data_IF_940487722151
#
_entry.id   IF_940487722151
#
_cell.length_a   1.000
_cell.length_b   1.000
_cell.length_c   1.000
_cell.angle_alpha   90.00
_cell.angle_beta   90.00
_cell.angle_gamma   90.00
#
_symmetry.space_group_name_H-M   'P 1'
#
loop_
_entity.id
_entity.type
_entity.pdbx_description
1 polymer ?
#
# COMPACT_ATOMS: atom_id res chain seq x y z
N UNK A 1 -25.28 -1.30 41.46
CA UNK A 1 -24.64 -1.79 40.78
C UNK A 1 -23.35 -1.09 39.57
N UNK A 2 -24.71 -0.50 38.47
CA UNK A 2 -24.07 0.00 37.55
C UNK A 2 -23.01 1.63 37.93
N UNK A 3 -23.60 2.48 38.93
CA UNK A 3 -22.42 3.55 39.56
C UNK A 3 -21.44 3.23 39.98
N UNK A 4 -21.18 1.58 40.55
CA UNK A 4 -19.59 1.46 40.93
C UNK A 4 -18.87 1.06 40.17
N UNK A 5 -19.37 0.62 39.09
CA UNK A 5 -18.40 0.06 37.87
C UNK A 5 -17.87 1.19 37.59
N UNK A 6 -19.13 2.32 36.88
CA UNK A 6 -18.54 3.56 36.43
C UNK A 6 -17.35 4.10 36.73
N UNK A 7 -18.02 4.43 38.14
CA UNK A 7 -16.80 5.31 39.59
C UNK A 7 -15.55 4.80 39.69
N UNK A 8 -15.50 3.23 39.40
CA UNK A 8 -14.22 2.51 39.34
C UNK A 8 -13.45 2.18 38.04
N UNK A 9 -14.13 2.30 36.97
CA UNK A 9 -13.66 2.78 35.49
C UNK A 9 -13.01 4.41 35.14
N UNK A 10 -13.72 4.88 36.55
CA UNK A 10 -13.37 6.76 36.53
C UNK A 10 -12.41 6.67 37.10
N UNK A 11 -11.88 5.97 38.50
CA UNK A 11 -10.96 6.22 39.15
C UNK A 11 -9.41 5.59 38.09
N UNK A 12 -9.51 4.01 37.94
CA UNK A 12 -9.13 3.35 36.83
C UNK A 12 -8.14 4.82 35.92
N UNK A 13 -9.51 5.39 35.12
CA UNK A 13 -8.90 6.11 33.92
C UNK A 13 -7.90 7.28 35.06
N UNK A 14 -8.39 7.77 35.88
CA UNK A 14 -7.67 8.79 36.38
C UNK A 14 -6.06 8.35 37.27
N UNK A 15 -6.36 7.47 37.55
CA UNK A 15 -4.97 6.61 38.26
C UNK A 15 -3.85 6.33 36.93
N UNK A 16 -4.63 5.69 36.04
CA UNK A 16 -3.84 6.05 34.78
C UNK A 16 -3.35 7.32 34.14
N UNK A 17 -2.62 8.19 34.97
CA UNK A 17 -1.90 9.16 34.56
C UNK A 17 -1.00 8.77 33.40
N UNK A 18 -1.42 8.69 31.95
CA UNK A 18 -0.87 8.41 30.94
C UNK A 18 -0.11 9.36 30.33
N UNK A 19 1.02 9.57 29.97
CA UNK A 19 1.55 10.96 29.97
C UNK A 19 1.31 11.36 28.45
N UNK A 20 1.06 12.48 28.02
CA UNK A 20 1.01 12.50 26.32
C UNK A 20 1.28 10.88 25.54
N UNK A 21 2.23 11.08 25.51
CA UNK A 21 2.79 9.88 24.93
C UNK A 21 2.40 8.62 24.88
N UNK A 22 1.68 8.17 25.71
CA UNK A 22 1.06 7.09 26.09
C UNK A 22 -0.52 6.68 25.57
N UNK A 23 -1.14 8.70 25.83
CA UNK A 23 -2.38 8.53 25.07
C UNK A 23 -2.20 8.76 23.43
N UNK A 24 -1.01 8.70 23.05
CA UNK A 24 -0.73 9.13 21.39
C UNK A 24 -0.72 7.50 21.24
N UNK A 25 0.13 7.28 21.71
CA UNK A 25 0.16 5.69 21.36
C UNK A 25 -1.48 4.85 21.67
N UNK A 26 -1.85 5.17 22.67
CA UNK A 26 -3.58 4.25 22.84
C UNK A 26 -4.08 4.50 21.40
N UNK A 27 -4.22 5.75 21.28
CA UNK A 27 -5.00 6.35 19.76
C UNK A 27 -4.51 5.96 18.57
N UNK A 28 -3.35 5.48 18.60
CA UNK A 28 -2.52 5.07 17.23
C UNK A 28 -3.17 3.59 17.13
N UNK A 29 -2.98 3.09 17.96
CA UNK A 29 -2.88 1.41 18.25
C UNK A 29 -4.46 1.21 17.66
N UNK A 30 -5.48 1.96 18.42
CA UNK A 30 -7.20 2.08 18.56
C UNK A 30 -7.38 2.43 17.04
N UNK A 31 -6.32 3.23 15.97
CA UNK A 31 -6.40 2.89 14.63
C UNK A 31 -5.96 2.13 13.70
N UNK A 32 -4.71 1.72 14.69
CA UNK A 32 -4.09 0.29 13.61
C UNK A 32 -5.51 -0.34 13.75
N UNK A 33 -6.19 -1.09 14.85
CA UNK A 33 -7.38 -2.76 15.32
C UNK A 33 -8.60 -2.13 14.50
N UNK A 34 -8.88 -0.31 13.99
CA UNK A 34 -9.61 -0.93 12.97
C UNK A 34 -9.78 -0.71 11.21
N UNK A 35 -8.22 -0.65 11.17
CA UNK A 35 -7.83 -1.04 9.50
C UNK A 35 -7.02 -2.04 9.32
N UNK A 36 -6.87 -3.22 10.62
CA UNK A 36 -6.51 -4.33 10.20
C UNK A 36 -7.23 -5.06 9.16
N UNK A 37 -8.91 -5.46 9.88
CA UNK A 37 -9.36 -6.11 8.86
C UNK A 37 -9.73 -5.43 7.58
N UNK A 38 -9.75 -4.36 7.35
CA UNK A 38 -10.20 -3.85 6.30
C UNK A 38 -8.73 -3.84 5.15
N UNK A 39 -7.89 -3.82 5.24
CA UNK A 39 -6.36 -4.07 4.49
C UNK A 39 -5.90 -5.52 4.69
N UNK A 40 -6.73 -6.91 5.31
CA UNK A 40 -6.21 -8.25 5.43
C UNK A 40 -4.62 -7.90 6.30
N UNK A 41 -4.48 -7.19 6.96
CA UNK A 41 -3.19 -7.06 7.47
C UNK A 41 -3.17 -8.61 8.81
N UNK A 42 -2.07 -9.74 8.77
CA UNK A 42 -1.18 -10.27 9.64
C UNK A 42 -1.26 -9.92 10.78
N UNK A 43 -0.98 -10.81 12.46
CA UNK A 43 -0.15 -10.06 13.23
C UNK A 43 1.23 -9.78 13.00
N UNK A 44 1.54 -10.35 12.68
CA UNK A 44 3.61 -9.78 12.00
C UNK A 44 3.54 -8.33 11.01
N UNK A 45 2.62 -7.85 10.46
CA UNK A 45 2.43 -6.51 10.28
C UNK A 45 2.07 -5.53 10.99
N UNK A 46 0.96 -5.78 11.89
CA UNK A 46 0.66 -5.03 12.94
C UNK A 46 1.85 -5.02 14.25
N UNK A 47 2.58 -6.18 14.50
CA UNK A 47 3.72 -6.03 15.65
C UNK A 47 4.72 -5.19 14.91
N UNK A 48 4.82 -5.24 13.65
CA UNK A 48 6.15 -4.04 12.67
C UNK A 48 5.40 -2.51 12.87
N UNK A 49 4.46 -2.85 11.85
CA UNK A 49 3.71 -1.53 12.38
C UNK A 49 3.84 -0.83 13.55
N UNK A 50 3.66 -1.15 14.50
CA UNK A 50 3.25 -0.72 16.25
C UNK A 50 5.03 -0.62 16.56
N UNK A 51 6.14 -1.32 16.26
CA UNK A 51 7.26 -0.85 16.41
C UNK A 51 8.17 0.27 15.33
N UNK A 52 7.53 0.40 14.27
CA UNK A 52 7.83 1.75 13.46
C UNK A 52 7.43 2.54 13.51
N UNK A 53 6.09 2.95 14.17
CA UNK A 53 5.33 4.19 15.26
C UNK A 53 6.11 4.66 16.43
N UNK A 54 5.99 3.20 17.23
CA UNK A 54 7.24 3.65 18.49
C UNK A 54 8.42 4.07 18.51
N UNK A 55 9.09 3.87 17.30
CA UNK A 55 10.39 4.04 16.87
C UNK A 55 10.02 5.73 16.46
N UNK A 56 8.75 5.75 15.80
CA UNK A 56 8.89 7.33 15.37
C UNK A 56 8.70 8.37 16.18
N UNK A 57 8.04 7.56 17.22
CA UNK A 57 7.98 8.59 18.36
C UNK A 57 8.57 8.97 19.61
N UNK A 58 9.30 7.79 19.64
CA UNK A 58 10.62 8.50 19.82
C UNK A 58 11.71 9.21 20.01
N UNK A 59 11.59 9.14 18.50
CA UNK A 59 12.68 10.08 17.96
C UNK A 59 11.66 11.81 17.44
N UNK A 60 10.61 11.44 18.23
CA UNK A 60 9.31 12.58 18.04
C UNK A 60 9.09 13.05 16.43
N UNK A 61 9.24 12.28 15.95
CA UNK A 61 8.67 12.26 14.43
C UNK A 61 7.00 12.51 14.28
N UNK A 62 6.94 12.30 15.41
CA UNK A 62 5.27 12.63 15.84
C UNK A 62 4.66 13.88 15.70
N UNK A 63 5.64 14.88 16.24
CA UNK A 63 5.30 16.44 16.40
C UNK A 63 4.93 17.21 15.40
N UNK A 64 4.09 17.97 14.87
CA UNK A 64 3.64 18.66 13.76
C UNK A 64 2.53 17.91 12.71
N UNK A 65 2.51 16.51 12.87
CA UNK A 65 1.97 16.02 12.04
C UNK A 65 0.82 14.61 12.72
N UNK A 66 -0.64 14.35 12.07
CA UNK A 66 -1.67 13.89 12.37
C UNK A 66 -0.71 12.14 12.78
N UNK A 67 -1.90 11.70 14.33
CA UNK A 67 -1.14 10.54 14.57
C UNK A 67 -1.93 9.61 13.17
N UNK A 68 -3.02 9.74 13.07
CA UNK A 68 -3.10 9.26 11.83
C UNK A 68 -2.27 9.06 10.36
N UNK A 69 -1.76 10.21 9.98
CA UNK A 69 -0.66 10.62 8.88
C UNK A 69 0.28 9.64 9.51
N UNK A 70 1.07 9.48 10.50
CA UNK A 70 2.23 9.06 10.53
C UNK A 70 2.06 7.34 11.01
N UNK A 71 0.90 6.99 11.49
CA UNK A 71 0.31 5.16 11.63
C UNK A 71 0.07 5.03 10.29
N UNK A 72 -0.67 5.46 9.05
CA UNK A 72 -0.53 5.20 8.14
C UNK A 72 0.45 4.99 6.97
N UNK A 73 1.95 5.55 7.55
CA UNK A 73 3.18 5.61 6.79
C UNK A 73 3.60 4.48 7.23
N UNK A 74 3.42 4.42 8.70
CA UNK A 74 4.28 3.15 9.26
C UNK A 74 2.97 1.66 8.92
N UNK A 75 2.38 1.87 8.51
CA UNK A 75 1.13 0.57 7.91
C UNK A 75 1.90 0.43 6.61
N UNK A 76 1.96 1.41 5.22
CA UNK A 76 2.35 1.06 4.12
C UNK A 76 3.74 0.49 4.11
N UNK A 77 4.75 1.42 4.82
CA UNK A 77 6.16 0.84 5.14
C UNK A 77 6.46 -0.29 5.50
N UNK A 78 5.36 -1.21 6.42
CA UNK A 78 5.64 -2.48 6.86
C UNK A 78 4.69 -3.38 6.12
N UNK A 79 4.14 -2.73 4.82
CA UNK A 79 3.36 -3.75 3.52
C UNK A 79 4.31 -3.97 2.78
N UNK A 80 4.88 -2.83 2.74
CA UNK A 80 6.06 -2.61 1.25
C UNK A 80 7.19 -3.68 1.98
N UNK A 81 7.71 -3.60 2.76
CA UNK A 81 9.02 -4.45 3.54
C UNK A 81 8.46 -5.78 3.55
N UNK A 82 7.01 -6.34 4.42
CA UNK A 82 6.42 -8.07 3.98
C UNK A 82 5.92 -8.49 2.54
N UNK A 83 6.74 -7.58 1.53
CA UNK A 83 6.20 -7.92 0.21
C UNK A 83 4.54 -7.92 0.05
N UNK A 84 3.44 -7.17 0.45
CA UNK A 84 1.86 -6.75 0.54
C UNK A 84 2.13 -6.00 -0.57
N UNK A 85 1.10 -6.36 -1.53
CA UNK A 85 0.80 -5.64 -2.77
C UNK A 85 0.03 -4.19 -2.45
N UNK A 86 0.11 -3.69 -1.14
CA UNK A 86 -1.01 -2.25 -1.20
C UNK A 86 -0.38 -1.06 -1.67
N UNK A 87 -1.50 -0.20 -2.49
CA UNK A 87 -0.99 0.44 -3.17
C UNK A 87 -0.82 1.64 -2.04
N UNK A 88 -0.47 3.04 -2.30
CA UNK A 88 -0.72 4.14 -1.41
C UNK A 88 -1.66 4.76 -1.36
N UNK A 89 -2.39 4.47 -2.55
CA UNK A 89 -4.04 5.07 -2.34
C UNK A 89 -5.19 4.13 -1.64
N UNK A 90 -4.85 2.41 -1.40
CA UNK A 90 -5.58 2.01 -0.58
C UNK A 90 -5.12 2.74 0.88
N UNK A 91 -3.98 2.79 0.86
CA UNK A 91 -4.10 2.96 2.39
C UNK A 91 -4.35 4.95 2.77
N UNK A 92 -4.21 5.71 1.93
CA UNK A 92 -4.68 6.85 1.77
C UNK A 92 -6.05 7.20 2.19
N UNK A 93 -6.64 6.04 1.16
CA UNK A 93 -8.56 6.18 1.70
C UNK A 93 -8.55 5.27 2.45
N UNK A 94 -8.36 4.71 3.21
CA UNK A 94 -8.94 3.99 4.20
C UNK A 94 -8.69 4.43 5.15
N UNK A 95 -7.31 5.42 5.49
CA UNK A 95 -7.33 6.03 6.62
C UNK A 95 -7.68 8.17 6.41
N UNK A 96 -8.55 7.75 5.38
CA UNK A 96 -9.44 9.28 5.16
C UNK A 96 -7.87 10.28 5.20
N UNK A 97 -6.99 10.45 4.54
CA UNK A 97 -5.65 11.57 4.50
C UNK A 97 -5.23 11.56 2.94
N UNK A 98 -5.35 12.90 2.84
CA UNK A 98 -4.76 13.10 1.25
C UNK A 98 -3.48 12.03 1.08
N UNK A 99 -3.55 11.49 -0.35
CA UNK A 99 -2.11 11.17 -1.40
C UNK A 99 -0.89 11.54 -0.87
N UNK A 100 -0.51 13.26 -1.25
CA UNK A 100 0.04 14.01 -1.45
C UNK A 100 0.93 14.46 0.20
N UNK A 101 -0.10 13.98 1.53
CA UNK A 101 0.66 13.93 3.14
C UNK A 101 1.09 12.98 3.09
N UNK A 102 0.57 11.70 2.54
CA UNK A 102 0.73 10.34 3.17
C UNK A 102 1.98 10.33 2.64
N UNK A 103 2.18 10.17 1.33
CA UNK A 103 3.74 10.14 0.18
C UNK A 103 4.64 11.32 1.14
N UNK A 104 4.56 12.21 2.06
CA UNK A 104 5.57 13.22 2.61
C UNK A 104 5.89 12.45 3.74
N UNK A 105 5.06 11.91 4.67
CA UNK A 105 4.98 11.17 5.71
C UNK A 105 5.83 10.00 5.54
N UNK A 106 5.84 9.24 4.42
CA UNK A 106 6.25 7.94 4.40
C UNK A 106 7.63 8.40 4.12
N UNK A 107 8.20 9.58 3.26
CA UNK A 107 9.54 9.61 2.99
C UNK A 107 10.62 10.12 4.08
N UNK A 108 9.86 10.92 4.92
CA UNK A 108 10.12 11.12 6.35
C UNK A 108 10.44 10.47 7.01
N UNK A 109 9.71 9.02 7.58
CA UNK A 109 9.86 8.26 8.17
C UNK A 109 11.17 7.22 7.46
N UNK A 110 11.03 6.84 6.36
CA UNK A 110 12.35 6.23 5.95
C UNK A 110 13.77 7.12 6.18
N UNK A 111 13.70 8.20 5.38
CA UNK A 111 14.94 9.04 6.04
C UNK A 111 15.14 8.81 7.67
N UNK A 112 14.45 9.30 8.31
CA UNK A 112 14.92 9.11 9.93
C UNK A 112 15.03 7.91 10.46
N UNK A 113 14.12 6.89 10.24
CA UNK A 113 14.36 5.90 11.05
C UNK A 113 15.34 4.97 9.61
N UNK A 114 15.73 5.23 8.26
CA UNK A 114 16.91 4.55 8.15
C UNK A 114 16.60 3.27 7.49
N UNK A 115 15.00 3.44 6.88
CA UNK A 115 14.40 1.98 6.64
C UNK A 115 14.90 1.70 5.06
N UNK A 116 15.29 0.67 4.87
CA UNK A 116 15.04 0.06 3.45
C UNK A 116 14.07 -0.81 2.76
N UNK A 117 13.55 -0.16 1.97
CA UNK A 117 12.12 -0.90 1.22
C UNK A 117 12.54 -1.17 0.20
N UNK A 118 11.80 -2.44 0.07
CA UNK A 118 12.53 -3.35 -0.88
C UNK A 118 11.87 -2.67 -2.10
N UNK A 119 12.19 -2.91 -3.43
CA UNK A 119 11.19 -2.58 -4.60
C UNK A 119 10.45 -3.79 -5.03
N UNK A 120 9.42 -3.02 -5.40
CA UNK A 120 7.52 -3.70 -6.06
C UNK A 120 8.12 -4.38 -6.80
N UNK A 121 7.31 -6.30 -6.49
CA UNK A 121 7.62 -6.85 -7.56
C UNK A 121 6.74 -6.93 -8.27
N UNK A 122 6.87 -6.56 -9.96
CA UNK A 122 6.42 -6.24 -10.60
C UNK A 122 5.12 -7.64 -11.32
N UNK A 123 5.61 -9.06 -11.17
CA UNK A 123 4.65 -9.94 -11.25
C UNK A 123 3.73 -9.78 -9.67
N UNK A 124 3.99 -9.83 -8.74
CA UNK A 124 3.00 -9.91 -7.68
C UNK A 124 1.83 -8.64 -8.29
N UNK A 125 2.03 -7.78 -8.87
CA UNK A 125 1.19 -6.43 -9.44
C UNK A 125 0.60 -6.75 -10.91
N UNK A 126 0.69 -7.51 -11.12
CA UNK A 126 0.16 -8.83 -12.34
C UNK A 126 -0.73 -9.46 -11.32
N UNK A 127 -0.77 -10.00 -10.73
CA UNK A 127 -1.32 -11.23 -9.97
C UNK A 127 -2.67 -10.38 -9.12
N UNK A 128 -2.03 -9.18 -8.54
CA UNK A 128 -3.12 -8.11 -7.74
C UNK A 128 -4.12 -7.41 -8.95
N UNK A 129 -4.04 -7.33 -9.83
CA UNK A 129 -4.74 -6.21 -10.88
C UNK A 129 -5.46 -7.09 -11.19
N UNK A 130 -4.67 -8.60 -12.03
CA UNK A 130 -5.34 -9.55 -12.71
C UNK A 130 -7.01 -9.93 -11.52
N UNK A 131 -6.58 -9.73 -10.27
CA UNK A 131 -7.54 -10.26 -9.56
C UNK A 131 -8.53 -9.68 -9.32
N UNK A 132 -8.26 -8.16 -9.57
CA UNK A 132 -9.35 -7.11 -9.29
C UNK A 132 -10.65 -7.35 -10.31
N UNK A 133 -9.88 -7.22 -11.50
CA UNK A 133 -10.43 -7.32 -12.85
C UNK A 133 -10.94 -8.34 -13.17
N UNK A 134 -10.78 -9.56 -12.42
CA UNK A 134 -11.60 -10.75 -12.47
C UNK A 134 -10.95 -11.83 -14.24
N UNK A 135 -9.57 -11.49 -14.57
CA UNK A 135 -9.28 -12.10 -15.73
C UNK A 135 -9.08 -13.31 -15.62
N UNK A 136 -9.22 -13.95 -16.31
CA UNK A 136 -8.76 -15.91 -16.88
C UNK A 136 -7.52 -15.89 -16.24
N UNK A 137 -7.50 -17.15 -15.61
CA UNK A 137 -6.13 -17.91 -15.37
C UNK A 137 -4.84 -17.70 -16.43
N UNK A 138 -5.69 -18.48 -18.15
CA UNK A 138 -4.61 -18.13 -19.12
C UNK A 138 -3.92 -16.51 -19.53
N UNK A 139 -5.14 -15.70 -19.37
CA UNK A 139 -4.90 -14.12 -19.45
C UNK A 139 -3.85 -13.59 -18.13
N UNK A 140 -3.99 -14.03 -17.10
CA UNK A 140 -2.84 -13.94 -16.23
C UNK A 140 -1.74 -14.94 -16.28
N UNK A 141 -1.31 -15.96 -16.56
CA UNK A 141 -0.05 -16.38 -16.83
C UNK A 141 0.79 -16.00 -17.96
N UNK A 142 0.17 -15.72 -18.98
CA UNK A 142 0.41 -14.90 -20.29
C UNK A 142 0.99 -13.37 -19.74
N UNK A 143 0.00 -12.78 -18.92
CA UNK A 143 0.64 -11.15 -18.74
C UNK A 143 1.70 -11.55 -17.57
N UNK A 144 2.20 -12.60 -17.15
CA UNK A 144 3.02 -13.08 -15.81
C UNK A 144 4.37 -13.56 -16.48
N UNK A 145 3.92 -14.48 -17.98
CA UNK A 145 5.09 -14.10 -18.66
C UNK A 145 5.89 -13.11 -19.63
N UNK A 146 4.71 -12.07 -20.42
CA UNK A 146 5.86 -10.92 -20.57
C UNK A 146 6.11 -10.39 -19.57
N UNK A 147 5.53 -10.26 -18.53
CA UNK A 147 6.00 -9.38 -17.58
C UNK A 147 7.65 -9.86 -17.52
N UNK A 148 8.03 -10.90 -17.02
CA UNK A 148 9.18 -11.38 -16.94
C UNK A 148 10.20 -11.11 -18.11
N UNK A 149 9.53 -11.33 -19.38
CA UNK A 149 10.57 -10.76 -20.47
C UNK A 149 10.53 -9.35 -20.58
N UNK A 150 9.82 -8.44 -19.89
CA UNK A 150 9.47 -7.32 -19.87
C UNK A 150 10.79 -6.91 -18.62
N UNK A 151 10.98 -7.07 -17.87
CA UNK A 151 11.86 -7.43 -16.49
C UNK A 151 13.51 -7.55 -16.88
N UNK A 152 13.25 -8.96 -17.76
CA UNK A 152 14.51 -9.46 -17.99
C UNK A 152 15.18 -8.24 -19.31
N UNK A 153 14.69 -7.97 -20.25
CA UNK A 153 15.07 -6.93 -20.96
C UNK A 153 15.04 -5.33 -20.70
N UNK A 154 14.85 -4.96 -19.13
CA UNK A 154 15.10 -3.85 -18.43
C UNK A 154 14.54 -2.74 -18.71
N UNK A 155 13.42 -3.28 -19.36
CA UNK A 155 12.23 -2.00 -20.01
C UNK A 155 11.66 -1.57 -18.64
N UNK A 156 11.52 -2.50 -17.81
CA UNK A 156 10.71 -2.06 -16.60
C UNK A 156 11.73 -0.95 -15.96
N UNK A 157 12.82 -0.35 -16.15
CA UNK A 157 13.38 0.06 -14.57
C UNK A 157 12.78 1.80 -15.10
N UNK A 158 12.83 2.27 -14.17
CA UNK A 158 12.33 3.19 -13.89
C UNK A 158 10.87 4.15 -13.93
N UNK A 159 10.82 2.65 -14.55
CA UNK A 159 9.05 2.55 -14.45
C UNK A 159 7.70 2.00 -13.38
N UNK A 160 7.06 3.00 -12.92
CA UNK A 160 5.77 2.62 -12.13
C UNK A 160 5.42 1.19 -12.15
N UNK A 161 5.68 0.27 -11.11
CA UNK A 161 5.38 -1.32 -11.38
C UNK A 161 3.72 -1.52 -11.92
N UNK A 162 3.26 -0.47 -10.81
CA UNK A 162 0.90 -0.46 -11.29
C UNK A 162 1.27 -0.41 -12.53
N UNK A 163 1.62 0.91 -12.86
CA UNK A 163 1.09 1.14 -14.75
C UNK A 163 2.05 -0.03 -15.36
N UNK A 164 2.79 -0.62 -15.33
CA UNK A 164 3.44 -1.31 -16.25
C UNK A 164 2.23 -2.79 -15.98
N UNK A 165 2.26 -3.67 -14.91
CA UNK A 165 1.57 -4.31 -14.94
C UNK A 165 0.25 -4.45 -15.44
N UNK A 166 -0.33 -2.81 -15.42
CA UNK A 166 -1.69 -2.82 -15.79
C UNK A 166 -1.58 -3.00 -17.55
N UNK A 167 -0.44 -2.15 -18.05
CA UNK A 167 -0.28 -2.60 -18.91
C UNK A 167 0.02 -3.77 -19.84
N UNK A 168 0.54 -4.19 -19.20
CA UNK A 168 0.79 -5.81 -19.82
C UNK A 168 -0.23 -6.76 -19.61
N UNK A 169 -0.72 -6.59 -18.82
CA UNK A 169 -2.77 -7.33 -18.20
C UNK A 169 -3.05 -6.39 -19.69
N UNK A 170 -3.41 -5.37 -20.01
CA UNK A 170 -3.78 -4.83 -21.22
C UNK A 170 -3.65 -5.81 -22.55
N UNK A 171 -2.17 -5.67 -22.91
CA UNK A 171 -2.25 -6.71 -23.91
C UNK A 171 -2.40 -7.96 -23.73
N UNK A 172 -2.17 -8.67 -22.89
CA UNK A 172 -2.45 -10.20 -22.51
C UNK A 172 -3.66 -10.46 -22.58
N UNK A 173 -4.61 -9.72 -22.26
CA UNK A 173 -6.12 -9.48 -23.02
C UNK A 173 -6.89 -9.13 -24.23
N UNK A 174 -6.12 -8.30 -24.43
CA UNK A 174 -6.13 -8.28 -26.14
C UNK A 174 -5.67 -9.76 -27.09
N UNK A 175 -4.82 -10.24 -26.12
CA UNK A 175 -4.01 -11.48 -27.37
C UNK A 175 -5.06 -12.60 -27.00
N UNK A 176 -5.60 -12.68 -25.72
CA UNK A 176 -6.40 -13.65 -25.55
C UNK A 176 -8.38 -12.95 -26.08
N UNK A 177 -8.63 -11.92 -26.45
CA UNK A 177 -9.90 -12.38 -27.15
C UNK A 177 -10.64 -11.86 -25.39
N UNK A 178 -10.17 -11.15 -24.43
CA UNK A 178 -10.71 -10.67 -23.51
C UNK A 178 -11.32 -8.87 -23.26
N UNK A 179 -12.34 -9.23 -23.47
CA UNK A 179 -12.70 -7.48 -23.24
C UNK A 179 -12.68 -6.88 -22.14
N UNK A 180 -11.87 -6.35 -21.95
CA UNK A 180 -11.33 -5.21 -20.68
C UNK A 180 -10.72 -4.17 -21.05
N UNK A 181 -11.74 -2.86 -20.50
CA UNK A 181 -11.40 -1.63 -21.30
C UNK A 181 -9.77 -1.09 -19.92
N UNK A 182 -9.20 -0.09 -20.60
CA UNK A 182 -7.85 0.54 -20.29
C UNK A 182 -8.57 1.22 -19.15
N UNK A 183 -9.80 1.54 -18.91
CA UNK A 183 -10.33 2.48 -17.67
C UNK A 183 -10.35 1.29 -16.59
N UNK A 184 -11.12 0.29 -16.54
CA UNK A 184 -11.47 -1.02 -15.60
C UNK A 184 -9.65 -1.24 -15.04
N UNK A 185 -8.53 -1.60 -15.91
CA UNK A 185 -7.69 -1.55 -15.85
C UNK A 185 -6.69 -0.54 -14.89
N UNK A 186 -6.85 0.45 -15.37
CA UNK A 186 -6.34 1.69 -14.93
C UNK A 186 -6.94 1.73 -13.32
N UNK A 187 -8.40 1.42 -13.23
CA UNK A 187 -8.86 1.54 -11.79
C UNK A 187 -8.18 0.63 -10.93
N UNK A 188 -8.46 -0.42 -11.07
CA UNK A 188 -7.56 -1.82 -10.50
C UNK A 188 -6.31 -1.62 -10.13
N UNK A 189 -5.58 -0.93 -10.98
CA UNK A 189 -4.17 -0.67 -10.82
C UNK A 189 -4.19 0.64 -10.21
N UNK A 190 -4.78 1.60 -9.49
CA UNK A 190 -4.88 2.56 -9.03
C UNK A 190 -3.85 3.72 -9.96
N UNK A 191 -4.48 3.71 -10.84
CA UNK A 191 -3.37 4.64 -11.77
C UNK A 191 -4.37 5.11 -13.04
N UNK A 192 -3.71 6.14 -13.90
CA UNK A 192 -4.34 7.15 -14.87
C UNK A 192 -4.77 6.12 -16.13
N UNK A 193 -5.90 6.17 -16.58
CA UNK A 193 -6.00 5.69 -17.76
C UNK A 193 -4.78 6.07 -19.07
N UNK A 194 -4.83 7.17 -18.90
CA UNK A 194 -3.19 7.82 -19.84
C UNK A 194 -2.08 6.83 -19.79
N UNK A 195 -2.40 6.65 -18.21
CA UNK A 195 -0.69 5.88 -18.24
C UNK A 195 -0.76 4.63 -18.81
N UNK A 196 -2.05 3.97 -18.23
CA UNK A 196 -2.30 2.78 -19.14
C UNK A 196 -1.85 2.59 -20.92
N UNK A 197 -2.56 3.64 -21.25
CA UNK A 197 -2.26 3.86 -23.03
C UNK A 197 -0.93 4.03 -23.23
N UNK A 198 -0.23 4.96 -22.57
CA UNK A 198 1.21 5.54 -22.98
C UNK A 198 2.00 4.40 -22.74
N UNK A 199 1.89 3.52 -21.77
CA UNK A 199 3.14 2.39 -21.51
C UNK A 199 2.50 0.84 -22.17
N UNK A 200 1.12 1.11 -22.82
CA UNK A 200 0.97 0.10 -23.42
C UNK A 200 1.91 0.18 -25.18
N UNK A 201 1.40 1.20 -25.39
CA UNK A 201 2.13 2.00 -26.76
C UNK A 201 3.80 1.67 -26.80
N UNK A 202 4.45 2.26 -25.65
CA UNK A 202 5.97 2.01 -24.99
C UNK A 202 5.94 0.49 -25.11
N UNK A 203 5.44 -0.78 -24.60
CA UNK A 203 5.43 -2.09 -24.22
C UNK A 203 5.21 -2.88 -26.01
N UNK A 204 4.44 -2.46 -26.73
CA UNK A 204 4.11 -2.81 -27.98
C UNK A 204 5.05 -2.42 -28.70
N UNK A 205 5.61 -0.88 -28.79
CA UNK A 205 6.77 -0.85 -30.08
C UNK A 205 8.30 -1.32 -29.60
N UNK A 206 8.34 -2.05 -28.24
CA UNK A 206 9.37 -2.39 -27.64
C UNK A 206 9.20 -4.23 -28.38
N UNK A 207 8.43 -4.60 -27.79
CA UNK A 207 8.13 -6.10 -28.30
C UNK A 207 7.93 -6.55 -29.76
N UNK A 208 7.47 -5.25 -30.33
CA UNK A 208 7.54 -5.74 -31.53
C UNK A 208 8.68 -5.40 -32.69
N UNK A 209 9.98 -4.91 -31.68
CA UNK A 209 11.47 -4.79 -32.30
C UNK A 209 11.97 -5.98 -31.98
N UNK A 210 11.79 -7.26 -31.21
CA UNK A 210 12.22 -7.92 -30.68
C UNK A 210 11.14 -9.27 -31.21
#
# INVERSE_FOLDING_TARGET
MRSTMERLRTWDSRIQVYSPADRNLRQAFGMLERVKDKLGLSATIIEKTAYIYRKAQERGLVRGRTIRSVMAAAIYITCREMAMSRTLNDVAFLNNIKRKELARTIRLLILELDIKIPILDPIKCVVRVANKVNLSEKTKRQAMDIMHNVTKSGISAGKDPMGLAGSVLYLSSKNSGENITQMDIAEAAGVTEVTIRNRFKDLRNRIDLN
#
